data_IF_907726264147
#
_entry.id   IF_907726264147
#
_cell.length_a   1.000
_cell.length_b   1.000
_cell.length_c   1.000
_cell.angle_alpha   90.00
_cell.angle_beta   90.00
_cell.angle_gamma   90.00
#
_symmetry.space_group_name_H-M   'P 1'
#
loop_
_entity.id
_entity.type
_entity.pdbx_description
1 polymer ?
#
# COMPACT_ATOMS: atom_id res chain seq x y z
N UNK A 1 36.11 -5.09 9.80
CA UNK A 1 35.37 -6.86 9.96
C UNK A 1 34.82 -6.85 8.71
N UNK A 2 35.33 -7.52 7.64
CA UNK A 2 34.08 -8.34 6.58
C UNK A 2 32.86 -9.28 7.51
N UNK A 3 31.85 -8.74 7.54
CA UNK A 3 30.33 -9.36 7.86
C UNK A 3 30.23 -10.54 7.05
N UNK A 4 30.58 -11.88 7.21
CA UNK A 4 30.01 -12.55 6.12
C UNK A 4 28.40 -12.70 5.89
N UNK A 5 28.08 -12.95 4.37
CA UNK A 5 26.83 -12.84 4.30
C UNK A 5 26.12 -14.24 4.05
N UNK A 6 25.21 -14.97 4.69
CA UNK A 6 24.56 -15.86 5.16
C UNK A 6 24.27 -16.16 3.48
N UNK A 7 24.64 -17.88 3.22
CA UNK A 7 23.89 -17.87 1.78
C UNK A 7 22.12 -18.64 2.12
N UNK A 8 22.03 -18.46 0.80
CA UNK A 8 20.41 -18.94 0.94
C UNK A 8 20.03 -20.17 0.88
N UNK A 9 20.99 -20.98 1.37
CA UNK A 9 20.69 -22.90 1.98
C UNK A 9 20.87 -22.27 3.59
N UNK A 10 21.66 -21.25 4.16
CA UNK A 10 21.47 -20.95 5.41
C UNK A 10 20.05 -20.12 5.77
N UNK A 11 19.54 -19.36 5.00
CA UNK A 11 18.23 -18.58 5.18
C UNK A 11 17.38 -19.57 5.29
N UNK A 12 16.88 -20.62 4.16
CA UNK A 12 16.08 -21.54 4.33
C UNK A 12 15.83 -22.60 5.45
N UNK A 13 17.15 -22.72 5.88
CA UNK A 13 17.26 -23.82 6.90
C UNK A 13 16.43 -23.49 7.92
N UNK A 14 15.49 -24.77 8.28
CA UNK A 14 14.91 -24.62 9.19
C UNK A 14 13.09 -23.88 8.87
N UNK A 15 13.00 -23.54 7.98
CA UNK A 15 11.97 -22.53 7.22
C UNK A 15 10.68 -23.71 6.67
N UNK A 16 9.49 -23.87 7.23
CA UNK A 16 8.43 -24.38 6.74
C UNK A 16 8.26 -24.27 5.66
N UNK A 17 8.50 -24.99 4.20
CA UNK A 17 8.36 -25.12 2.85
C UNK A 17 6.89 -24.75 2.73
N UNK A 18 5.70 -25.53 3.41
CA UNK A 18 4.51 -25.72 2.98
C UNK A 18 3.52 -25.19 4.02
N UNK A 19 4.09 -25.23 5.52
CA UNK A 19 2.91 -24.92 6.35
C UNK A 19 2.94 -23.77 7.05
N UNK A 20 3.91 -22.86 6.41
CA UNK A 20 4.21 -21.26 7.55
C UNK A 20 3.12 -20.15 6.89
N UNK A 21 2.72 -19.93 5.76
CA UNK A 21 1.37 -19.50 5.45
C UNK A 21 0.21 -20.00 5.41
N UNK A 22 -0.08 -21.05 5.19
CA UNK A 22 -1.15 -21.69 4.21
C UNK A 22 -2.45 -21.84 5.03
N UNK A 23 -2.36 -21.61 6.63
CA UNK A 23 -3.58 -21.26 7.88
C UNK A 23 -4.05 -19.93 7.99
N UNK A 24 -3.08 -18.89 7.64
CA UNK A 24 -3.41 -18.03 7.77
C UNK A 24 -4.32 -16.96 6.49
N UNK A 25 -4.00 -17.96 5.45
CA UNK A 25 -5.31 -17.54 4.13
C UNK A 25 -6.57 -18.80 4.02
N UNK A 26 -6.65 -19.60 5.08
CA UNK A 26 -8.12 -20.49 4.75
C UNK A 26 -8.98 -19.66 5.55
N UNK A 27 -9.10 -18.87 6.63
CA UNK A 27 -10.21 -18.46 7.39
C UNK A 27 -9.52 -17.31 7.26
N UNK A 28 -10.49 -15.85 6.33
CA UNK A 28 -10.52 -14.93 5.81
C UNK A 28 -10.51 -13.99 7.63
N UNK A 29 -10.00 -12.88 8.01
CA UNK A 29 -10.20 -12.19 9.44
C UNK A 29 -12.09 -11.94 8.98
N UNK A 30 -12.07 -11.79 9.91
CA UNK A 30 -13.69 -10.82 10.17
C UNK A 30 -13.23 -9.37 9.18
N UNK A 31 -12.23 -8.87 9.31
CA UNK A 31 -12.23 -7.71 9.24
C UNK A 31 -12.57 -7.54 7.57
N UNK A 32 -11.67 -8.45 7.06
CA UNK A 32 -11.80 -8.94 5.19
C UNK A 32 -12.77 -9.12 4.75
N UNK A 33 -13.82 -10.28 5.91
CA UNK A 33 -14.86 -10.26 5.11
C UNK A 33 -16.32 -9.25 4.92
N UNK A 34 -15.95 -8.29 6.14
CA UNK A 34 -16.74 -6.72 6.09
C UNK A 34 -16.65 -6.12 4.49
N UNK A 35 -15.25 -6.21 3.66
CA UNK A 35 -14.31 -5.82 2.97
C UNK A 35 -15.31 -6.28 1.71
N UNK A 36 -15.83 -7.85 1.67
CA UNK A 36 -15.87 -8.23 0.33
C UNK A 36 -17.54 -8.56 0.31
N UNK A 37 -18.26 -8.24 1.40
CA UNK A 37 -19.68 -7.80 1.08
C UNK A 37 -19.82 -6.00 1.41
N UNK A 38 -19.02 -5.29 0.52
CA UNK A 38 -19.76 -3.98 0.91
C UNK A 38 -21.48 -4.07 0.46
N UNK A 39 -22.21 -3.45 2.07
CA UNK A 39 -23.78 -3.67 1.35
C UNK A 39 -23.77 -2.66 0.51
N UNK A 40 -25.00 -2.98 -0.18
CA UNK A 40 -25.11 -2.32 -1.22
C UNK A 40 -25.40 -0.76 -1.58
N UNK A 41 -25.72 -0.05 -0.22
CA UNK A 41 -25.99 0.94 0.26
C UNK A 41 -24.52 2.00 0.66
N UNK A 42 -23.18 0.82 1.14
CA UNK A 42 -22.23 1.71 1.43
C UNK A 42 -20.95 1.67 0.34
N UNK A 43 -21.52 1.05 -0.82
CA UNK A 43 -21.14 1.20 -2.34
C UNK A 43 -21.32 2.72 -2.74
N UNK A 44 -22.62 3.43 -2.43
CA UNK A 44 -23.29 4.39 -2.62
C UNK A 44 -22.13 5.71 -2.05
N UNK A 45 -21.69 5.57 -0.70
CA UNK A 45 -20.96 6.51 0.34
C UNK A 45 -19.51 6.45 -0.22
N UNK A 46 -18.96 5.36 -0.38
CA UNK A 46 -17.77 5.01 -1.29
C UNK A 46 -17.32 6.08 -2.63
N UNK A 47 -18.56 5.99 -3.28
CA UNK A 47 -18.75 6.63 -4.76
C UNK A 47 -18.38 8.45 -4.71
N UNK A 48 -19.24 8.54 -3.31
CA UNK A 48 -19.25 10.10 -2.95
C UNK A 48 -17.81 11.10 -2.51
N UNK A 49 -16.68 9.93 -2.19
CA UNK A 49 -15.29 10.62 -1.85
C UNK A 49 -14.28 10.42 -3.25
N UNK A 50 -14.96 10.69 -3.93
CA UNK A 50 -14.41 10.88 -5.16
C UNK A 50 -14.31 11.91 -5.71
N UNK A 51 -13.94 13.20 -5.32
CA UNK A 51 -13.79 13.80 -6.15
C UNK A 51 -12.63 13.99 -6.59
N UNK A 52 -11.82 13.56 -7.54
CA UNK A 52 -12.41 13.08 -9.08
C UNK A 52 -12.16 11.96 -9.50
N UNK A 53 -12.92 11.21 -9.97
CA UNK A 53 -13.26 9.95 -11.06
C UNK A 53 -12.20 9.74 -11.64
N UNK A 54 -11.44 10.28 -12.40
CA UNK A 54 -10.74 10.25 -13.51
C UNK A 54 -9.38 10.90 -13.66
N UNK A 55 -8.34 10.77 -13.92
CA UNK A 55 -7.30 11.57 -14.14
C UNK A 55 -7.31 12.57 -14.83
N UNK A 56 -8.21 12.68 -16.22
CA UNK A 56 -8.68 13.48 -17.11
C UNK A 56 -9.01 14.64 -15.76
N UNK A 57 -10.25 14.58 -15.33
CA UNK A 57 -10.91 15.46 -14.05
C UNK A 57 -9.84 16.13 -13.30
N UNK A 58 -9.11 15.35 -12.65
CA UNK A 58 -8.26 16.08 -11.78
C UNK A 58 -7.48 17.23 -12.21
N UNK A 59 -6.69 16.42 -13.61
CA UNK A 59 -6.12 17.48 -14.74
C UNK A 59 -6.45 18.54 -15.26
N UNK A 60 -7.95 18.86 -15.44
CA UNK A 60 -8.68 19.43 -15.96
C UNK A 60 -9.70 20.90 -14.54
N UNK A 61 -9.55 20.18 -13.09
CA UNK A 61 -10.06 21.39 -12.69
C UNK A 61 -8.57 22.55 -12.11
N UNK A 62 -9.47 23.61 -12.78
CA UNK A 62 -8.50 24.76 -12.06
C UNK A 62 -9.12 25.35 -11.22
N UNK A 63 -8.49 25.57 -9.97
CA UNK A 63 -7.04 26.58 -10.10
C UNK A 63 -6.03 25.47 -9.66
N UNK A 64 -4.80 24.82 -10.66
CA UNK A 64 -4.00 24.00 -10.02
C UNK A 64 -3.19 24.81 -9.33
N UNK A 65 -2.09 24.13 -9.40
CA UNK A 65 -1.01 24.55 -7.54
C UNK A 65 -0.36 25.32 -7.40
N UNK A 66 -0.19 26.17 -7.26
CA UNK A 66 0.44 27.58 -6.46
C UNK A 66 1.33 27.51 -6.88
N UNK A 67 2.27 28.42 -7.50
CA UNK A 67 3.72 29.04 -7.53
C UNK A 67 4.90 28.94 -6.89
N UNK A 68 4.23 28.92 -5.73
CA UNK A 68 5.47 28.32 -4.40
C UNK A 68 5.13 26.88 -4.39
N UNK A 69 4.33 26.19 -4.27
CA UNK A 69 4.05 25.18 -3.96
C UNK A 69 5.57 23.72 -4.09
N UNK A 70 6.52 23.50 -3.59
CA UNK A 70 7.39 22.09 -3.43
C UNK A 70 8.38 23.13 -4.01
N UNK A 71 8.66 24.81 -3.40
CA UNK A 71 9.62 25.36 -3.84
C UNK A 71 11.05 24.88 -3.26
N UNK A 72 10.71 24.12 -1.74
CA UNK A 72 11.90 23.85 -1.31
C UNK A 72 11.27 22.40 -0.84
N UNK A 73 12.05 21.23 -1.55
CA UNK A 73 11.17 20.07 -1.40
C UNK A 73 12.31 19.63 0.27
N UNK A 74 11.43 19.60 1.51
CA UNK A 74 12.59 19.30 2.71
C UNK A 74 12.62 18.00 2.31
N UNK A 75 13.20 17.47 1.75
CA UNK A 75 14.01 15.89 1.35
C UNK A 75 15.73 16.15 2.38
N UNK A 76 15.55 14.95 3.53
CA UNK A 76 16.83 14.73 4.05
C UNK A 76 18.17 14.52 3.17
N UNK A 77 18.89 14.75 3.83
CA UNK A 77 20.46 15.06 2.94
C UNK A 77 20.86 13.34 3.20
N UNK A 78 21.27 12.70 1.73
CA UNK A 78 21.93 11.40 1.95
C UNK A 78 22.51 11.03 2.71
N UNK A 79 22.44 10.35 3.74
CA UNK A 79 23.43 10.06 4.67
C UNK A 79 25.22 9.40 4.60
N UNK A 80 26.37 10.38 5.10
CA UNK A 80 27.31 9.63 4.38
C UNK A 80 28.02 9.05 4.62
#
# INVERSE_FOLDING_TARGET
MKTKRPTETELLKGLDAEGTHSDELADMLPEELDLQFPSSDSAKEKNRLSRSHTWDEYFDEEPGCTDDFMGQRDQPKPRK
#
